data_IF_347013737210
#
_entry.id   IF_347013737210
#
_cell.length_a   1.000
_cell.length_b   1.000
_cell.length_c   1.000
_cell.angle_alpha   90.00
_cell.angle_beta   90.00
_cell.angle_gamma   90.00
#
_symmetry.space_group_name_H-M   'P 1'
#
loop_
_entity.id
_entity.type
_entity.pdbx_description
1 polymer ?
#
# COMPACT_ATOMS: atom_id res chain seq x y z
N UNK A 1 -2.54 -4.61 20.24
CA UNK A 1 -2.80 -3.43 19.31
C UNK A 1 -1.33 -2.30 20.09
N UNK A 2 -0.43 -2.32 19.40
CA UNK A 2 0.72 -0.97 19.66
C UNK A 2 -0.18 0.33 18.93
N UNK A 3 0.59 1.16 20.18
CA UNK A 3 -0.19 2.77 20.17
C UNK A 3 1.31 3.16 20.13
N UNK A 4 1.07 4.07 18.65
CA UNK A 4 2.28 5.18 18.16
C UNK A 4 2.09 6.88 18.74
N UNK A 5 3.27 6.81 19.73
CA UNK A 5 2.97 8.16 19.98
C UNK A 5 3.03 9.50 18.78
N UNK A 6 2.57 10.67 18.99
CA UNK A 6 3.48 11.88 17.89
C UNK A 6 4.70 11.80 18.18
N UNK A 7 5.45 11.69 16.73
CA UNK A 7 6.80 11.94 16.36
C UNK A 7 7.15 11.14 15.47
N UNK A 8 8.38 11.77 14.91
CA UNK A 8 8.92 11.55 13.82
C UNK A 8 9.94 10.21 13.40
N UNK A 9 9.16 8.98 13.32
CA UNK A 9 9.94 7.25 13.63
C UNK A 9 11.06 7.46 12.33
N UNK A 10 12.10 6.75 12.62
CA UNK A 10 12.78 6.50 11.25
C UNK A 10 13.60 5.41 11.52
N UNK A 11 12.72 4.24 10.27
CA UNK A 11 13.02 2.95 10.41
C UNK A 11 13.73 1.89 9.38
N UNK A 12 14.25 0.97 9.97
CA UNK A 12 14.95 -0.04 9.04
C UNK A 12 13.99 -0.63 8.41
N UNK A 13 14.00 -0.81 6.85
CA UNK A 13 12.81 -1.30 6.31
C UNK A 13 13.23 -2.89 5.74
N UNK A 14 11.99 -3.32 5.35
CA UNK A 14 10.85 -3.44 6.24
C UNK A 14 10.46 -3.67 6.91
N UNK A 15 9.35 -3.06 8.11
CA UNK A 15 8.70 -3.18 9.20
C UNK A 15 7.81 -4.14 8.93
N UNK A 16 8.02 -5.68 9.55
CA UNK A 16 6.89 -6.82 9.40
C UNK A 16 6.16 -6.98 10.65
N UNK A 17 4.73 -6.38 10.28
CA UNK A 17 3.76 -6.22 10.92
C UNK A 17 3.08 -7.70 11.59
N UNK A 18 2.99 -8.31 12.93
CA UNK A 18 2.38 -9.59 12.86
C UNK A 18 1.18 -9.84 12.45
N UNK A 19 0.80 -11.06 12.31
CA UNK A 19 -0.68 -11.30 12.57
C UNK A 19 -1.30 -10.54 13.71
N UNK A 20 -2.82 -10.49 13.29
CA UNK A 20 -3.68 -9.59 14.43
C UNK A 20 -2.94 -8.58 15.18
N UNK A 21 -2.37 -7.64 14.85
CA UNK A 21 -1.98 -6.64 15.69
C UNK A 21 -1.84 -5.23 14.77
N UNK A 22 -2.36 -4.57 15.57
CA UNK A 22 -2.72 -3.08 14.60
C UNK A 22 -1.75 -2.31 15.51
N UNK A 23 -0.79 -1.42 14.51
CA UNK A 23 -0.69 -0.36 14.64
C UNK A 23 -1.82 1.52 14.55
N UNK A 24 -1.57 1.84 15.55
CA UNK A 24 -2.46 2.90 15.59
C UNK A 24 -1.51 3.98 16.33
N UNK A 25 -1.32 5.61 15.30
CA UNK A 25 -0.81 6.50 15.40
C UNK A 25 -1.62 7.28 16.41
N UNK A 26 -1.22 8.54 17.11
CA UNK A 26 -1.95 9.43 18.17
C UNK A 26 -2.55 9.98 17.08
N UNK A 27 -2.03 11.00 16.18
CA UNK A 27 -2.78 11.86 15.01
C UNK A 27 -1.68 11.44 13.88
N UNK A 28 -3.07 11.90 12.70
CA UNK A 28 -2.58 11.39 11.40
C UNK A 28 -1.39 12.35 10.97
N UNK A 29 -1.56 13.41 11.51
CA UNK A 29 -0.12 14.65 11.13
C UNK A 29 0.95 14.54 11.81
N UNK A 30 0.67 13.93 13.00
CA UNK A 30 1.85 14.34 13.90
C UNK A 30 2.60 12.92 14.28
N UNK A 31 2.25 12.05 13.89
CA UNK A 31 2.94 10.51 13.97
C UNK A 31 3.37 10.39 12.44
N UNK A 32 4.39 10.37 12.55
CA UNK A 32 4.83 10.28 10.70
C UNK A 32 6.36 8.63 10.86
N UNK A 33 5.96 7.94 9.98
CA UNK A 33 7.24 6.81 9.87
C UNK A 33 7.63 7.05 8.98
N UNK A 34 9.25 7.22 8.29
CA UNK A 34 9.77 6.74 6.76
C UNK A 34 11.48 6.21 7.51
N UNK A 35 11.57 5.70 6.14
CA UNK A 35 12.86 5.01 6.01
C UNK A 35 14.00 5.52 6.99
N UNK A 36 15.00 4.60 7.62
CA UNK A 36 16.32 5.22 7.60
C UNK A 36 17.22 5.92 6.78
N UNK A 37 18.24 6.48 6.71
CA UNK A 37 19.07 6.64 5.83
C UNK A 37 19.33 4.99 5.13
N UNK A 38 19.06 4.63 3.46
CA UNK A 38 19.63 4.14 2.95
C UNK A 38 18.57 2.68 2.58
N UNK A 39 17.48 3.49 2.96
CA UNK A 39 16.12 2.69 2.71
C UNK A 39 15.18 2.70 2.27
N UNK A 40 15.13 4.03 1.90
CA UNK A 40 14.35 5.06 0.96
C UNK A 40 14.06 4.58 -0.18
N UNK A 41 15.07 3.31 -0.84
CA UNK A 41 14.63 2.96 -2.25
C UNK A 41 14.70 1.49 -2.37
N UNK A 42 13.84 0.89 -2.69
CA UNK A 42 13.60 -0.73 -3.18
C UNK A 42 13.43 -1.35 -2.29
N UNK A 43 12.94 -1.07 -0.87
CA UNK A 43 12.33 -1.35 0.24
C UNK A 43 10.84 -1.45 0.09
N UNK A 44 9.84 -2.57 1.10
CA UNK A 44 8.83 -1.89 0.91
C UNK A 44 8.95 -1.17 2.78
N UNK A 45 7.77 -0.49 2.75
CA UNK A 45 7.90 0.44 4.46
C UNK A 45 7.20 -0.87 5.50
N UNK A 46 6.02 -1.39 4.90
CA UNK A 46 5.27 -2.37 6.20
C UNK A 46 5.14 -3.44 5.14
N UNK A 47 5.54 -4.68 5.95
CA UNK A 47 4.84 -5.89 5.52
C UNK A 47 3.34 -6.20 6.10
N UNK A 48 2.28 -6.41 5.80
CA UNK A 48 1.49 -6.45 6.79
C UNK A 48 0.77 -7.74 6.52
N UNK A 49 -0.13 -8.06 7.49
CA UNK A 49 -0.91 -10.11 6.89
C UNK A 49 -2.18 -9.79 7.60
N UNK A 50 -2.94 -10.89 7.74
CA UNK A 50 -4.19 -10.89 8.12
C UNK A 50 -4.64 -10.47 9.79
N UNK A 51 -5.87 -10.08 9.91
CA UNK A 51 -6.00 -9.03 10.97
C UNK A 51 -4.92 -7.99 11.13
N UNK A 52 -4.48 -7.30 10.64
CA UNK A 52 -3.26 -6.34 10.83
C UNK A 52 -4.07 -5.37 10.70
N UNK A 53 -4.04 -3.78 11.11
CA UNK A 53 -4.15 -2.52 10.84
C UNK A 53 -2.79 -1.61 10.90
N UNK A 54 -3.02 -0.66 10.09
CA UNK A 54 -2.28 0.76 9.92
C UNK A 54 -3.14 1.84 10.24
N UNK A 55 -3.03 2.33 11.12
CA UNK A 55 -4.25 3.60 11.43
C UNK A 55 -3.65 5.15 11.63
N UNK A 56 -4.22 5.96 11.75
CA UNK A 56 -3.71 7.65 12.25
C UNK A 56 -2.78 7.70 11.97
N UNK A 57 -1.66 7.70 10.68
CA UNK A 57 -0.10 7.89 11.26
C UNK A 57 0.02 8.71 8.93
N UNK A 58 1.32 9.53 9.10
CA UNK A 58 1.51 9.75 7.92
C UNK A 58 2.66 8.53 7.28
N UNK A 59 2.92 8.19 6.60
CA UNK A 59 3.96 7.59 5.79
C UNK A 59 4.80 8.50 5.28
N UNK A 60 5.87 8.63 5.09
CA UNK A 60 6.74 9.56 3.60
C UNK A 60 8.21 8.72 3.59
N UNK A 61 8.72 9.13 2.46
CA UNK A 61 10.06 9.42 2.15
C UNK A 61 10.98 8.12 1.64
N UNK A 62 9.41 6.97 0.97
CA UNK A 62 9.86 6.02 -0.07
C UNK A 62 10.06 6.91 -1.34
N UNK A 63 11.32 6.65 -1.72
CA UNK A 63 11.52 7.03 -3.23
C UNK A 63 12.33 5.70 -4.32
N UNK A 64 12.09 6.76 -5.76
CA UNK A 64 12.21 5.61 -7.29
C UNK A 64 11.87 6.22 -8.25
N UNK A 65 12.00 5.67 -9.13
CA UNK A 65 11.88 6.84 -10.74
C UNK A 65 10.75 5.36 -11.66
N UNK A 66 10.28 5.74 -12.60
CA UNK A 66 9.42 4.95 -13.45
C UNK A 66 10.54 4.54 -14.61
N UNK A 67 10.41 3.26 -14.48
CA UNK A 67 10.95 1.97 -15.25
C UNK A 67 10.43 2.41 -16.86
N UNK A 68 11.06 1.53 -17.49
CA UNK A 68 10.20 1.90 -18.97
C UNK A 68 9.53 1.57 -18.85
N UNK A 69 8.93 2.03 -20.35
CA UNK A 69 7.40 1.59 -21.07
C UNK A 69 7.22 0.37 -21.32
N UNK A 70 5.82 -0.89 -20.83
CA UNK A 70 5.80 -1.43 -21.24
C UNK A 70 4.68 -1.93 -22.26
N UNK A 71 4.41 -3.40 -22.90
CA UNK A 71 3.84 -3.77 -23.70
C UNK A 71 2.10 -2.91 -23.39
N UNK A 72 1.96 -2.25 -22.25
CA UNK A 72 0.48 -1.76 -22.68
C UNK A 72 0.43 -0.12 -22.33
N UNK A 73 1.95 0.53 -22.39
CA UNK A 73 1.78 2.15 -22.43
C UNK A 73 1.63 2.48 -21.54
N UNK A 74 2.12 1.51 -20.38
CA UNK A 74 2.45 2.21 -18.79
C UNK A 74 3.74 1.66 -18.33
N UNK A 75 4.05 2.25 -17.40
CA UNK A 75 4.98 2.10 -16.31
C UNK A 75 4.98 1.50 -15.19
N UNK A 76 6.29 1.25 -14.49
CA UNK A 76 6.03 0.61 -13.19
C UNK A 76 7.32 1.34 -12.48
N UNK A 77 6.72 1.95 -11.25
CA UNK A 77 8.12 2.35 -10.24
C UNK A 77 9.07 1.60 -9.65
N UNK A 78 9.79 1.93 -9.58
CA UNK A 78 11.47 1.07 -8.76
C UNK A 78 11.46 0.96 -7.71
N UNK A 79 10.49 2.29 -6.95
CA UNK A 79 10.30 2.19 -5.61
C UNK A 79 9.90 1.16 -4.87
N UNK A 80 9.40 0.86 -3.54
CA UNK A 80 8.74 -0.62 -2.63
C UNK A 80 7.08 0.57 -2.34
N UNK A 81 6.59 -0.10 -1.47
CA UNK A 81 5.19 0.05 -1.61
C UNK A 81 5.24 0.42 0.14
N UNK A 82 4.43 1.53 0.61
CA UNK A 82 4.39 1.72 1.81
C UNK A 82 3.87 0.96 2.45
N UNK A 83 2.82 0.03 1.78
CA UNK A 83 1.88 -0.63 3.18
C UNK A 83 2.19 -1.91 1.59
N UNK A 84 2.76 -3.38 2.17
CA UNK A 84 2.45 -4.27 1.07
C UNK A 84 1.74 -5.38 2.11
N UNK A 85 0.67 -6.16 1.24
CA UNK A 85 0.27 -7.63 1.84
C UNK A 85 1.64 -8.45 1.24
N UNK A 86 2.17 -8.67 2.62
CA UNK A 86 3.47 -9.61 2.69
C UNK A 86 3.05 -11.08 2.34
N UNK A 87 3.75 -11.79 1.55
CA UNK A 87 2.76 -13.63 1.19
C UNK A 87 3.87 -14.11 2.08
N UNK A 88 5.05 -13.76 2.62
CA UNK A 88 6.12 -14.52 3.28
C UNK A 88 5.64 -14.41 4.54
N UNK A 89 4.60 -14.29 5.26
CA UNK A 89 4.73 -14.22 7.16
C UNK A 89 3.69 -15.26 7.09
N UNK A 90 3.16 -16.25 6.45
CA UNK A 90 2.19 -17.62 7.11
C UNK A 90 1.64 -17.36 7.03
N UNK A 91 0.97 -16.26 6.27
CA UNK A 91 -1.31 -16.02 5.88
C UNK A 91 -1.49 -18.16 5.79
N UNK A 92 -1.99 -18.72 6.38
CA UNK A 92 -2.56 -19.99 6.13
C UNK A 92 -4.14 -19.40 5.58
N UNK A 93 -4.61 -18.88 5.62
CA UNK A 93 -6.43 -18.54 5.23
C UNK A 93 -6.21 -18.39 3.30
N UNK A 94 -6.95 -19.22 3.46
CA UNK A 94 -7.53 -19.83 1.79
C UNK A 94 -8.01 -19.01 1.33
N UNK A 95 -8.63 -18.00 1.75
CA UNK A 95 -9.90 -16.81 1.62
C UNK A 95 -9.29 -15.45 0.64
N UNK A 96 -9.60 -16.03 -0.93
CA UNK A 96 -9.22 -14.85 -1.87
C UNK A 96 -10.30 -13.45 -1.37
N UNK A 97 -11.14 -13.82 -0.40
CA UNK A 97 -12.28 -12.73 -0.40
C UNK A 97 -11.89 -11.79 0.52
N UNK A 98 -12.80 -10.43 0.70
CA UNK A 98 -12.49 -9.45 1.75
C UNK A 98 -13.11 -10.28 3.02
N UNK A 99 -12.41 -10.61 3.99
CA UNK A 99 -13.13 -10.78 5.48
C UNK A 99 -12.99 -10.08 6.48
N UNK A 100 -13.73 -10.37 7.78
CA UNK A 100 -13.24 -9.61 9.29
C UNK A 100 -11.48 -9.52 9.57
N UNK A 101 -10.61 -10.35 8.76
CA UNK A 101 -8.83 -10.70 8.94
C UNK A 101 -8.56 -9.80 7.80
N UNK A 102 -9.18 -9.35 6.79
CA UNK A 102 -8.39 -9.19 5.69
C UNK A 102 -7.54 -7.65 6.22
N UNK A 103 -6.20 -7.46 5.82
CA UNK A 103 -5.65 -6.42 6.73
C UNK A 103 -6.39 -4.71 5.94
N UNK A 104 -6.31 -3.79 7.11
CA UNK A 104 -7.12 -2.64 7.33
C UNK A 104 -6.23 -1.65 6.91
N UNK A 105 -6.12 -0.55 6.13
CA UNK A 105 -5.47 0.92 6.47
C UNK A 105 -6.90 1.78 6.69
N UNK A 106 -6.36 2.59 7.55
CA UNK A 106 -7.32 3.55 7.93
C UNK A 106 -6.80 5.15 7.80
N UNK A 107 -7.39 6.02 8.15
CA UNK A 107 -6.50 7.45 7.98
C UNK A 107 -5.05 7.54 8.60
N UNK A 108 -4.78 7.38 7.00
CA UNK A 108 -3.69 7.39 6.75
C UNK A 108 -3.60 8.85 5.41
N UNK A 109 -2.16 8.64 5.56
CA UNK A 109 -1.16 9.57 4.31
C UNK A 109 -0.03 9.28 4.06
N UNK A 110 0.14 8.85 2.44
CA UNK A 110 1.43 9.09 2.10
C UNK A 110 1.83 10.04 1.27
N UNK A 111 3.27 10.09 1.41
CA UNK A 111 3.99 10.69 0.80
C UNK A 111 5.47 10.29 0.10
N UNK A 112 5.49 10.24 -1.36
CA UNK A 112 6.47 9.68 -1.52
C UNK A 112 6.72 10.26 -3.77
N UNK A 113 7.73 9.39 -3.86
CA UNK A 113 8.12 9.87 -5.46
C UNK A 113 8.86 8.77 -5.97
N UNK A 114 8.36 7.90 -7.42
CA UNK A 114 8.08 6.63 -8.40
C UNK A 114 8.02 5.65 -7.04
N UNK A 115 7.05 5.37 -6.45
CA UNK A 115 6.98 4.58 -5.23
C UNK A 115 5.38 4.02 -5.12
N UNK A 116 5.04 3.06 -4.34
CA UNK A 116 3.41 2.31 -4.94
C UNK A 116 3.39 3.02 -3.01
N UNK A 117 1.56 3.53 -3.18
CA UNK A 117 1.16 3.24 -1.95
C UNK A 117 0.99 2.13 -1.04
N UNK A 118 0.13 1.59 -1.89
CA UNK A 118 -0.49 0.07 -1.22
C UNK A 118 -0.48 -0.95 -2.84
N UNK A 119 0.17 -2.12 -2.00
CA UNK A 119 -0.24 -3.49 -2.91
C UNK A 119 -0.62 -4.82 -1.98
N UNK A 120 -1.14 -5.25 -2.94
CA UNK A 120 -1.13 -6.91 -2.97
C UNK A 120 -0.92 -7.28 -4.09
N UNK A 121 -0.33 -8.57 -3.76
CA UNK A 121 0.63 -9.47 -4.87
C UNK A 121 0.43 -11.20 -4.77
N UNK A 122 -1.44 -11.21 -5.23
CA UNK A 122 -1.74 -12.41 -4.98
C UNK A 122 -1.28 -13.50 -5.27
N UNK A 123 -0.37 -13.25 -6.41
CA UNK A 123 0.79 -14.34 -7.21
C UNK A 123 1.72 -15.05 -5.87
N UNK A 124 2.37 -13.77 -5.20
CA UNK A 124 3.14 -14.57 -4.05
C UNK A 124 2.83 -15.57 -2.87
N UNK A 125 1.02 -15.26 -2.72
CA UNK A 125 0.23 -15.60 -1.62
C UNK A 125 0.01 -17.31 -1.96
N UNK A 126 1.09 -17.79 -1.30
CA UNK A 126 0.53 -19.64 -1.51
C UNK A 126 -0.52 -20.03 -0.92
N UNK A 127 -1.59 -19.55 -1.02
CA UNK A 127 -3.21 -20.24 0.03
C UNK A 127 -3.44 -19.16 0.78
N UNK A 128 -3.09 -18.30 1.31
CA UNK A 128 -3.17 -16.87 2.13
C UNK A 128 -4.00 -16.00 1.92
N UNK A 129 -4.66 -15.41 2.36
CA UNK A 129 -6.19 -14.10 2.15
C UNK A 129 -5.43 -13.25 1.57
N UNK A 130 -5.51 -13.00 0.07
CA UNK A 130 -5.20 -12.21 -1.02
C UNK A 130 -5.63 -10.78 -0.89
N UNK A 131 -6.34 -10.18 0.43
CA UNK A 131 -7.39 -9.05 0.45
C UNK A 131 -6.68 -7.99 1.33
N UNK A 132 -6.71 -6.87 0.98
CA UNK A 132 -6.53 -5.36 1.60
C UNK A 132 -7.95 -4.48 1.28
N UNK A 133 -8.32 -4.02 3.00
CA UNK A 133 -9.00 -3.06 2.99
C UNK A 133 -8.61 -1.59 3.02
N UNK A 134 -9.08 -0.37 2.35
CA UNK A 134 -8.76 0.93 2.53
C UNK A 134 -9.86 1.75 2.88
N UNK A 135 -9.87 2.51 4.04
CA UNK A 135 -10.67 4.00 4.10
C UNK A 135 -9.82 4.95 5.08
N UNK A 136 -10.34 6.84 3.56
CA UNK A 136 -9.67 7.37 4.09
C UNK A 136 -8.29 7.47 4.05
N UNK A 137 -7.79 6.88 3.10
CA UNK A 137 -6.09 6.86 2.51
C UNK A 137 -5.80 7.97 1.53
N UNK A 138 -5.32 8.84 1.95
CA UNK A 138 -4.78 9.85 0.91
C UNK A 138 -3.29 9.44 0.44
N UNK A 139 -2.72 9.63 -0.71
CA UNK A 139 -1.85 9.13 -1.74
C UNK A 139 -1.05 10.82 -2.38
N UNK A 140 -0.29 10.73 -1.98
CA UNK A 140 0.26 11.99 -2.65
C UNK A 140 1.79 11.62 -2.97
N UNK A 141 1.91 10.93 -4.21
CA UNK A 141 3.20 9.70 -5.16
C UNK A 141 3.26 10.66 -5.95
N UNK A 142 4.33 10.80 -6.59
CA UNK A 142 4.55 11.36 -7.45
C UNK A 142 5.69 10.56 -8.41
N UNK A 143 4.88 10.11 -9.87
CA UNK A 143 5.41 8.87 -10.53
C UNK A 143 5.53 7.60 -9.86
N UNK A 144 4.48 7.27 -9.35
CA UNK A 144 4.43 6.57 -8.70
C UNK A 144 3.02 5.85 -9.12
N UNK A 145 2.72 4.41 -8.04
CA UNK A 145 1.30 3.81 -8.62
C UNK A 145 0.71 4.08 -7.05
N UNK A 146 -0.50 5.03 -7.05
CA UNK A 146 -1.23 4.88 -5.70
C UNK A 146 -1.63 3.18 -5.49
N UNK A 147 -2.24 2.82 -5.97
CA UNK A 147 -2.57 1.57 -5.21
C UNK A 147 -2.44 0.33 -6.47
N UNK A 148 -2.18 -0.72 -6.36
CA UNK A 148 -1.62 -1.99 -6.85
C UNK A 148 -2.20 -3.70 -6.56
N UNK A 149 -2.78 -4.27 -7.33
CA UNK A 149 -3.42 -5.61 -7.06
C UNK A 149 -2.96 -6.24 -8.05
N UNK A 150 -1.97 -6.96 -7.83
CA UNK A 150 -1.55 -8.24 -8.55
C UNK A 150 -1.77 -9.75 -8.76
N UNK A 151 -2.36 -10.66 -9.50
CA UNK A 151 -2.66 -12.10 -9.14
C UNK A 151 -4.10 -12.20 -8.77
N UNK A 152 -4.45 -13.11 -7.87
CA UNK A 152 -5.81 -13.11 -7.67
C UNK A 152 -5.83 -11.68 -6.28
N UNK A 153 -4.99 -10.71 -6.28
CA UNK A 153 -5.15 -9.89 -5.11
C UNK A 153 -6.61 -9.72 -4.97
N UNK A 154 -7.15 -8.90 -4.04
CA UNK A 154 -8.61 -8.10 -4.07
C UNK A 154 -8.43 -7.19 -2.96
N UNK A 155 -8.91 -5.99 -3.05
CA UNK A 155 -9.78 -4.78 -2.62
C UNK A 155 -10.59 -4.55 -2.73
N UNK A 156 -10.58 -3.53 -1.23
CA UNK A 156 -12.20 -2.82 -1.02
C UNK A 156 -11.64 -1.41 -0.84
N UNK A 157 -11.40 -0.51 -1.71
CA UNK A 157 -11.03 1.26 -1.37
C UNK A 157 -12.18 2.02 -1.12
N UNK A 158 -12.17 2.69 0.19
CA UNK A 158 -13.51 3.56 0.30
C UNK A 158 -13.29 4.78 0.42
N UNK A 159 -13.23 5.91 0.23
CA UNK A 159 -12.23 7.65 0.12
C UNK A 159 -10.60 7.25 -0.19
N UNK A 160 -10.47 6.25 -0.89
CA UNK A 160 -9.23 6.56 -1.55
C UNK A 160 -8.80 7.66 -2.32
N UNK A 161 -8.03 8.21 -1.64
CA UNK A 161 -7.48 9.48 -3.03
C UNK A 161 -6.19 9.51 -3.26
N UNK A 162 -5.97 9.58 -4.54
CA UNK A 162 -4.42 9.23 -5.56
C UNK A 162 -4.16 10.88 -6.25
N UNK A 163 -2.78 11.28 -5.87
CA UNK A 163 -2.89 12.84 -6.66
C UNK A 163 -1.27 12.39 -6.87
N UNK A 164 -1.13 13.30 -8.51
CA UNK A 164 0.24 12.92 -8.85
C UNK A 164 0.80 11.46 -8.90
N UNK A 165 -0.28 10.30 -9.36
CA UNK A 165 0.61 9.44 -9.99
C UNK A 165 0.52 9.12 -10.89
N UNK A 166 1.61 8.30 -11.17
CA UNK A 166 1.62 7.85 -12.49
C UNK A 166 -0.25 6.76 -13.25
N UNK A 167 -0.04 5.97 -12.14
CA UNK A 167 -1.15 5.17 -11.85
C UNK A 167 -1.84 5.31 -10.92
N UNK A 168 -3.30 5.59 -10.74
CA UNK A 168 -4.29 5.75 -9.57
C UNK A 168 -4.43 4.58 -9.05
N UNK A 169 -5.28 3.75 -9.60
CA UNK A 169 -5.32 2.15 -10.01
C UNK A 169 -4.88 1.25 -10.55
N UNK A 170 -4.21 0.14 -10.16
CA UNK A 170 -3.58 -0.59 -10.82
C UNK A 170 -4.32 -2.30 -10.59
N UNK A 171 -4.64 -3.05 -11.92
CA UNK A 171 -5.28 -4.55 -11.22
C UNK A 171 -4.31 -5.24 -12.73
N UNK A 172 -3.62 -5.77 -11.96
CA UNK A 172 -2.90 -6.66 -13.17
C UNK A 172 -3.12 -8.08 -12.75
N UNK A 173 -2.78 -9.14 -13.74
CA UNK A 173 -2.93 -10.84 -14.05
C UNK A 173 -3.95 -11.27 -12.92
N UNK A 174 -5.41 -10.54 -13.44
CA UNK A 174 -7.03 -11.34 -12.54
C UNK A 174 -6.73 -10.29 -10.69
N UNK A 175 -6.18 -9.24 -10.72
CA UNK A 175 -5.87 -8.68 -9.66
C UNK A 175 -7.55 -7.77 -9.77
N UNK A 176 -8.14 -7.65 -8.63
CA UNK A 176 -9.58 -7.04 -8.37
C UNK A 176 -9.42 -5.84 -7.55
N UNK A 177 -10.17 -4.48 -8.32
CA UNK A 177 -9.77 -3.33 -7.20
C UNK A 177 -11.45 -2.56 -7.36
N UNK A 178 -12.00 -2.76 -6.39
CA UNK A 178 -13.30 -2.19 -5.79
C UNK A 178 -13.16 -0.41 -5.62
N UNK A 179 -13.21 0.29 -6.33
CA UNK A 179 -13.34 1.75 -5.42
C UNK A 179 -14.41 2.36 -5.34
N UNK A 180 -15.00 3.07 -4.08
CA UNK A 180 -15.79 3.71 -3.93
C UNK A 180 -15.63 4.81 -3.25
N UNK A 181 -15.95 5.91 -3.62
CA UNK A 181 -16.16 7.53 -3.12
C UNK A 181 -14.93 7.81 -3.24
N UNK A 182 -13.68 7.33 -3.97
CA UNK A 182 -12.54 7.75 -4.28
C UNK A 182 -12.33 9.04 -5.32
N UNK A 183 -11.02 9.30 -5.79
CA UNK A 183 -11.07 10.26 -6.75
C UNK A 183 -9.24 9.93 -7.35
N UNK A 184 -9.13 10.18 -8.34
CA UNK A 184 -7.59 9.82 -8.81
C UNK A 184 -7.61 11.00 -9.62
N UNK A 185 -6.56 12.34 -9.16
CA UNK A 185 -6.22 13.11 -9.81
C UNK A 185 -5.20 13.72 -9.64
N UNK A 186 -4.35 14.33 -11.16
CA UNK A 186 -3.43 15.37 -11.70
C UNK A 186 -2.22 13.95 -11.69
N UNK A 187 -2.33 12.98 -12.43
CA UNK A 187 -1.97 11.89 -12.27
C UNK A 187 -2.05 11.60 -14.29
N UNK A 188 -0.98 10.58 -14.66
CA UNK A 188 -1.40 10.35 -15.84
C UNK A 188 -2.27 9.40 -16.14
N UNK A 189 -3.05 8.18 -15.42
CA UNK A 189 -3.63 7.08 -15.52
C UNK A 189 -4.48 7.20 -14.06
N UNK A 190 -5.93 7.18 -14.43
CA UNK A 190 -7.07 7.11 -13.47
C UNK A 190 -6.89 5.85 -12.42
N UNK A 191 -7.34 5.34 -13.62
CA UNK A 191 -7.11 3.49 -13.12
C UNK A 191 -6.96 2.85 -14.72
N UNK A 192 -6.12 1.39 -14.50
CA UNK A 192 -5.30 0.69 -15.63
C UNK A 192 -5.78 -0.93 -14.95
N UNK A 193 -6.18 -1.54 -16.30
CA UNK A 193 -6.13 -2.95 -15.77
C UNK A 193 -5.45 -3.51 -16.88
N UNK A 194 -4.76 -4.68 -16.82
CA UNK A 194 -4.21 -5.44 -17.92
C UNK A 194 -3.97 -6.99 -17.55
#
# INVERSE_FOLDING_TARGET
TIFIKTGIYEEILPITVPRDVALVGDELRSTTVKPAAGYETGYDMFYVNNGTGIRNMTLQGLTGTLGAVNQYGTKRPTGGAFVSLNPGTGVNDASAWITSKSCYVQNVSTFGTGCIGMKVDGDLHNGGNKSIVANDFTQVISDGIGYWANGEGKSELVSVFTYYCHIGYLATNGGKVRATNGNNSYGDFGSVAE
#
